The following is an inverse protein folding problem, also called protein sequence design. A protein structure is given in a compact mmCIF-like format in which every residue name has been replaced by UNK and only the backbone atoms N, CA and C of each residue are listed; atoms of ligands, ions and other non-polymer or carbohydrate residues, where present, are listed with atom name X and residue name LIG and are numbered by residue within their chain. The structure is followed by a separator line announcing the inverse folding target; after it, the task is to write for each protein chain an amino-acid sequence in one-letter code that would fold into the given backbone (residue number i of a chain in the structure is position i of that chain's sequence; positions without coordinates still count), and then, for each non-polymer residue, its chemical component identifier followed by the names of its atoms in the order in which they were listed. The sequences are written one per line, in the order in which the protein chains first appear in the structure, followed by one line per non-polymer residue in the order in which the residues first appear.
data_IF_066971952328
#
_entry.id   IF_066971952328
#
_cell.length_a   1.000
_cell.length_b   1.000
_cell.length_c   1.000
_cell.angle_alpha   90.00
_cell.angle_beta   90.00
_cell.angle_gamma   90.00
#
_symmetry.space_group_name_H-M   'P 1'
#
loop_
_entity.id
_entity.type
_entity.pdbx_description
1 polymer ?
#
# COMPACT_ATOMS: atom_id res chain seq x y z
N UNK A 1 33.45 -30.77 7.55
CA UNK A 1 32.12 -30.51 7.48
C UNK A 1 31.08 -31.14 6.77
N UNK A 2 30.50 -32.08 7.37
CA UNK A 2 29.59 -33.02 6.23
C UNK A 2 28.28 -32.62 6.26
N UNK A 3 27.75 -32.27 5.06
CA UNK A 3 26.10 -32.04 4.46
C UNK A 3 25.58 -33.46 4.61
N UNK A 4 24.18 -33.39 5.55
CA UNK A 4 23.62 -34.44 4.98
C UNK A 4 22.15 -33.75 4.66
N UNK A 5 22.21 -34.62 3.16
CA UNK A 5 20.86 -34.62 2.38
C UNK A 5 19.78 -35.84 2.88
N UNK A 6 18.43 -34.90 3.25
CA UNK A 6 17.73 -35.79 3.76
C UNK A 6 16.34 -36.45 2.78
N UNK A 7 17.00 -37.43 2.03
CA UNK A 7 15.68 -38.31 0.83
C UNK A 7 14.46 -38.24 1.28
N UNK A 8 13.25 -37.98 1.10
CA UNK A 8 11.75 -38.88 1.37
C UNK A 8 11.70 -39.86 0.49
N UNK A 9 11.02 -40.90 0.62
CA UNK A 9 10.29 -42.00 -0.29
C UNK A 9 9.49 -42.35 0.91
N UNK A 10 8.22 -43.35 0.25
CA UNK A 10 6.68 -43.32 1.13
C UNK A 10 6.11 -44.41 1.67
N UNK A 11 5.19 -44.31 2.25
CA UNK A 11 4.01 -45.70 2.00
C UNK A 11 3.79 -46.54 3.25
N UNK A 12 2.77 -46.23 4.13
CA UNK A 12 2.23 -47.44 4.04
C UNK A 12 0.65 -47.15 5.05
N UNK A 13 -0.48 -47.83 4.64
CA UNK A 13 -2.01 -48.00 5.25
C UNK A 13 -1.80 -48.93 6.05
N UNK A 14 -2.83 -48.73 6.72
CA UNK A 14 -3.21 -49.56 7.94
C UNK A 14 -4.64 -48.92 8.18
N UNK A 15 -5.38 -50.04 8.14
CA UNK A 15 -7.30 -50.00 8.43
C UNK A 15 -7.67 -50.62 9.56
N UNK A 16 -8.35 -50.08 9.99
CA UNK A 16 -10.14 -50.43 10.52
C UNK A 16 -10.09 -51.18 11.41
N UNK A 17 -10.59 -51.20 12.65
CA UNK A 17 -11.98 -51.56 13.74
C UNK A 17 -11.11 -52.23 15.40
N UNK A 18 -11.44 -51.07 16.07
CA UNK A 18 -12.78 -51.95 16.95
C UNK A 18 -13.69 -51.17 17.52
N UNK A 19 -14.82 -52.15 17.88
CA UNK A 19 -16.33 -51.47 18.48
C UNK A 19 -16.24 -52.38 19.52
N UNK A 20 -16.93 -51.60 20.30
CA UNK A 20 -18.17 -52.23 21.15
C UNK A 20 -18.78 -50.62 22.26
N UNK A 21 -19.68 -50.37 21.87
CA UNK A 21 -20.91 -50.40 22.95
C UNK A 21 -20.76 -50.56 24.36
N UNK A 22 -21.89 -49.86 25.21
CA UNK A 22 -23.14 -49.87 24.89
C UNK A 22 -23.90 -48.91 25.76
N UNK A 23 -25.15 -48.68 25.56
CA UNK A 23 -26.46 -47.84 26.17
C UNK A 23 -26.47 -47.23 27.73
N UNK A 24 -26.62 -45.98 28.32
CA UNK A 24 -27.67 -45.87 28.87
C UNK A 24 -29.05 -44.41 28.85
N UNK A 25 -30.06 -45.16 29.23
CA UNK A 25 -31.38 -44.10 28.77
C UNK A 25 -31.87 -44.16 29.86
N UNK A 26 -32.61 -42.57 30.22
CA UNK A 26 -33.28 -42.16 30.64
C UNK A 26 -33.42 -41.77 32.18
N UNK A 27 -33.71 -40.62 32.72
CA UNK A 27 -34.55 -40.15 33.15
C UNK A 27 -34.96 -38.17 33.35
N UNK A 28 -36.40 -38.32 32.96
CA UNK A 28 -36.41 -36.99 32.68
C UNK A 28 -37.71 -37.27 34.53
N UNK A 29 -37.89 -35.84 34.88
CA UNK A 29 -39.29 -35.25 35.97
C UNK A 29 -39.56 -34.10 34.97
N UNK A 30 -41.07 -33.90 35.43
CA UNK A 30 -41.94 -33.26 34.50
C UNK A 30 -42.06 -31.18 35.33
N UNK A 31 -42.28 -30.83 34.53
CA UNK A 31 -43.72 -29.47 34.67
C UNK A 31 -43.37 -28.94 35.97
N UNK A 32 -42.80 -27.77 35.67
CA UNK A 32 -43.89 -26.53 36.09
C UNK A 32 -43.31 -25.11 35.00
N UNK A 33 -45.04 -24.97 34.35
CA UNK A 33 -45.12 -23.68 33.53
C UNK A 33 -45.29 -22.61 34.87
N UNK A 34 -43.98 -21.74 34.42
CA UNK A 34 -44.78 -20.64 34.63
C UNK A 34 -44.23 -19.42 33.04
N UNK A 35 -45.74 -19.16 32.51
CA UNK A 35 -45.62 -18.46 31.17
C UNK A 35 -45.29 -17.27 31.86
N UNK A 36 -44.31 -16.25 31.57
CA UNK A 36 -44.00 -14.55 31.50
C UNK A 36 -43.76 -14.23 30.15
N UNK A 37 -44.91 -13.56 29.78
CA UNK A 37 -45.38 -13.42 28.19
C UNK A 37 -44.11 -12.41 27.84
N UNK A 38 -43.29 -12.61 26.75
CA UNK A 38 -42.83 -12.03 26.12
C UNK A 38 -42.98 -11.47 24.93
N UNK A 39 -44.11 -10.85 24.34
CA UNK A 39 -44.05 -10.57 23.50
C UNK A 39 -43.31 -9.89 22.11
N UNK A 40 -43.12 -10.83 21.57
CA UNK A 40 -41.97 -10.53 20.21
C UNK A 40 -42.27 -9.82 18.94
N UNK A 41 -41.98 -8.10 19.22
CA UNK A 41 -42.34 -7.16 18.30
C UNK A 41 -41.53 -7.93 17.28
N UNK A 42 -42.22 -7.15 15.95
CA UNK A 42 -41.81 -7.95 14.92
C UNK A 42 -40.26 -7.20 14.99
N UNK A 43 -39.17 -7.82 14.13
CA UNK A 43 -37.99 -7.58 13.93
C UNK A 43 -38.15 -6.02 12.88
N UNK A 44 -37.60 -5.61 12.85
CA UNK A 44 -37.81 -4.21 11.49
C UNK A 44 -36.82 -4.88 10.64
N UNK A 45 -37.06 -5.50 9.99
CA UNK A 45 -36.18 -5.56 8.57
C UNK A 45 -34.84 -4.09 8.26
N UNK A 46 -33.95 -4.35 8.55
CA UNK A 46 -32.93 -2.92 7.96
C UNK A 46 -32.41 -3.15 7.03
N UNK A 47 -32.94 -2.51 5.94
CA UNK A 47 -32.38 -2.99 4.42
C UNK A 47 -30.54 -2.87 4.50
N UNK A 48 -30.11 -3.88 4.13
CA UNK A 48 -28.57 -4.31 3.84
C UNK A 48 -28.24 -3.42 2.87
N UNK A 49 -28.16 -1.77 3.52
CA UNK A 49 -27.23 -1.12 2.65
C UNK A 49 -25.74 -1.72 2.16
N UNK A 50 -25.32 -2.90 1.52
CA UNK A 50 -24.24 -3.36 1.51
C UNK A 50 -23.68 -2.39 0.51
N UNK A 51 -23.66 -0.91 0.47
CA UNK A 51 -22.32 0.13 0.01
C UNK A 51 -21.18 -0.98 0.87
N UNK A 52 -20.03 -1.47 0.18
CA UNK A 52 -18.97 -1.81 0.57
C UNK A 52 -18.61 -0.18 0.53
N UNK A 53 -18.20 0.16 1.11
CA UNK A 53 -17.64 1.47 1.15
C UNK A 53 -15.78 1.05 0.65
N UNK A 54 -15.33 0.94 -0.44
CA UNK A 54 -13.92 0.79 -0.53
C UNK A 54 -13.38 1.98 -0.21
N UNK A 55 -12.54 1.55 1.22
CA UNK A 55 -11.73 2.18 1.50
C UNK A 55 -10.80 2.68 0.62
N UNK A 56 -10.44 3.66 0.44
CA UNK A 56 -9.04 3.93 -0.58
C UNK A 56 -8.08 3.47 -0.27
N UNK A 57 -7.50 2.30 -1.29
CA UNK A 57 -6.39 1.54 -1.40
C UNK A 57 -5.52 2.53 -1.25
N UNK A 58 -4.77 2.38 0.01
CA UNK A 58 -3.08 3.42 0.11
C UNK A 58 -2.50 2.79 -1.16
N UNK A 59 -2.22 3.31 -2.14
CA UNK A 59 -1.20 2.72 -2.82
C UNK A 59 -0.11 2.86 -2.99
N UNK A 60 0.37 1.27 -2.23
CA UNK A 60 1.61 0.79 -1.84
C UNK A 60 2.67 1.28 -2.80
N UNK A 61 3.65 1.79 -2.71
CA UNK A 61 5.14 1.45 -3.46
C UNK A 61 5.08 0.47 -4.28
N UNK A 62 5.85 0.38 -5.76
CA UNK A 62 5.67 -0.69 -6.65
C UNK A 62 6.84 -0.96 -6.86
N UNK A 63 7.83 -2.47 -6.97
CA UNK A 63 9.06 -2.27 -7.76
C UNK A 63 8.63 -2.72 -9.39
N UNK A 64 9.62 -2.76 -10.16
CA UNK A 64 9.40 -3.21 -11.49
C UNK A 64 10.59 -3.64 -11.88
N UNK A 65 10.61 -4.82 -12.56
CA UNK A 65 12.17 -5.48 -13.39
C UNK A 65 12.26 -5.31 -14.52
N UNK A 66 13.07 -5.13 -15.26
CA UNK A 66 12.91 -5.10 -16.72
C UNK A 66 14.32 -5.74 -17.35
N UNK A 67 14.21 -6.64 -18.04
CA UNK A 67 15.65 -6.92 -19.01
C UNK A 67 15.27 -7.48 -20.45
N UNK A 68 16.33 -6.69 -20.70
CA UNK A 68 16.26 -6.89 -22.47
C UNK A 68 17.26 -7.63 -23.08
N UNK A 69 17.60 -7.79 -23.90
CA UNK A 69 19.03 -8.32 -24.57
C UNK A 69 18.64 -8.23 -26.65
N UNK A 70 19.69 -7.78 -26.81
CA UNK A 70 19.76 -7.97 -28.57
C UNK A 70 20.84 -8.45 -28.99
N UNK A 71 20.76 -8.98 -30.05
CA UNK A 71 22.08 -9.84 -30.90
C UNK A 71 22.36 -8.34 -31.95
N UNK A 72 23.40 -8.81 -31.78
CA UNK A 72 24.42 -7.20 -32.87
C UNK A 72 24.44 -7.80 -33.96
N UNK A 73 24.28 -7.33 -35.18
CA UNK A 73 24.68 -8.03 -36.32
C UNK A 73 25.12 -6.32 -37.43
N UNK A 74 26.50 -6.89 -38.39
CA UNK A 74 26.72 -6.10 -39.53
C UNK A 74 25.85 -5.48 -40.37
N UNK A 75 25.67 -3.82 -40.42
CA UNK A 75 24.97 -3.22 -41.31
C UNK A 75 23.80 -2.75 -40.79
N UNK A 76 23.78 -2.88 -39.71
CA UNK A 76 22.30 -2.44 -39.31
C UNK A 76 22.97 -1.02 -37.48
N UNK A 77 22.12 -0.29 -37.44
CA UNK A 77 22.39 0.88 -36.42
C UNK A 77 22.26 0.48 -35.22
N UNK A 78 23.16 0.80 -34.45
CA UNK A 78 23.09 0.61 -33.09
C UNK A 78 22.48 1.77 -32.32
N UNK A 79 21.23 1.38 -32.09
CA UNK A 79 20.49 2.78 -30.93
C UNK A 79 20.62 1.83 -29.52
N UNK A 80 20.85 3.10 -29.01
CA UNK A 80 20.64 2.59 -27.54
C UNK A 80 20.39 4.23 -26.73
N UNK A 81 18.99 4.14 -26.17
CA UNK A 81 18.60 5.29 -25.45
C UNK A 81 18.13 6.68 -26.01
N UNK A 82 17.58 5.84 -27.47
CA UNK A 82 17.55 7.32 -28.15
C UNK A 82 18.54 7.98 -29.07
N UNK A 83 19.84 6.97 -29.00
CA UNK A 83 21.15 7.59 -30.04
C UNK A 83 21.21 6.65 -30.59
N UNK A 84 21.83 7.25 -31.80
CA UNK A 84 22.59 6.13 -32.61
C UNK A 84 24.25 6.19 -32.23
N UNK A 85 24.21 5.39 -32.17
CA UNK A 85 26.18 5.34 -31.89
C UNK A 85 26.86 5.05 -33.08
N UNK A 86 28.06 5.05 -33.11
CA UNK A 86 29.02 4.47 -33.82
C UNK A 86 29.17 2.96 -33.98
N UNK A 87 29.10 2.41 -34.14
CA UNK A 87 29.59 0.76 -34.00
C UNK A 87 29.41 0.31 -35.25
N UNK A 88 29.99 -1.26 -35.99
CA UNK A 88 30.50 -2.15 -37.16
C UNK A 88 29.20 -2.69 -37.03
N UNK A 89 28.14 -2.73 -35.74
CA UNK A 89 27.57 -3.92 -35.96
C UNK A 89 25.93 -3.22 -34.95
N UNK A 90 24.69 -2.94 -35.01
CA UNK A 90 23.51 -2.75 -34.83
C UNK A 90 23.03 -4.05 -34.12
N UNK A 91 21.69 -3.51 -33.60
CA UNK A 91 20.95 -4.41 -33.04
C UNK A 91 19.78 -4.47 -34.25
N UNK A 92 19.66 -6.29 -33.55
CA UNK A 92 18.65 -7.15 -34.39
C UNK A 92 17.16 -6.81 -33.90
N UNK A 93 16.46 -6.21 -34.09
CA UNK A 93 15.02 -5.80 -33.69
C UNK A 93 13.88 -6.16 -34.57
N UNK A 94 12.75 -5.96 -34.34
CA UNK A 94 11.28 -5.74 -34.96
C UNK A 94 11.12 -4.31 -34.53
N UNK A 95 11.55 -3.53 -34.40
CA UNK A 95 11.71 -1.89 -34.26
C UNK A 95 12.81 -1.03 -34.31
N UNK A 96 13.43 0.03 -33.62
CA UNK A 96 14.75 0.60 -33.54
C UNK A 96 15.85 -0.46 -32.98
N UNK A 97 15.51 -1.28 -32.34
CA UNK A 97 16.61 -2.43 -31.38
C UNK A 97 16.48 -1.75 -30.07
N UNK A 98 16.27 -0.72 -30.02
CA UNK A 98 16.99 -0.07 -28.18
C UNK A 98 16.41 -0.38 -27.08
N UNK A 99 17.50 -1.50 -26.78
CA UNK A 99 17.60 -2.38 -25.65
C UNK A 99 17.40 -1.34 -24.16
N UNK A 100 17.63 -0.09 -23.91
CA UNK A 100 17.21 0.67 -23.14
C UNK A 100 15.84 0.94 -23.03
N UNK A 101 15.28 1.25 -24.11
CA UNK A 101 13.76 1.86 -23.67
C UNK A 101 12.75 0.30 -23.58
N UNK A 102 13.25 -0.89 -24.51
CA UNK A 102 12.41 -2.12 -23.96
C UNK A 102 12.56 -2.35 -22.80
N UNK A 103 14.14 -2.50 -21.86
CA UNK A 103 14.55 -2.76 -20.36
C UNK A 103 13.50 -2.07 -19.36
N UNK A 104 13.46 -0.41 -19.97
CA UNK A 104 12.48 0.09 -19.13
C UNK A 104 10.94 0.11 -19.01
N UNK A 105 10.24 -0.49 -20.78
CA UNK A 105 9.31 -0.46 -20.47
C UNK A 105 8.87 -1.30 -19.34
N UNK A 106 9.33 -2.78 -20.13
CA UNK A 106 9.26 -3.54 -19.08
C UNK A 106 9.30 -3.83 -17.27
N UNK A 107 10.23 -2.41 -16.88
CA UNK A 107 10.34 -2.95 -15.90
C UNK A 107 8.64 -1.29 -15.41
N UNK A 108 8.30 -0.57 -15.93
CA UNK A 108 7.72 0.20 -15.67
C UNK A 108 5.93 -1.04 -15.91
N UNK A 109 5.87 -2.20 -16.69
CA UNK A 109 5.15 -2.95 -16.81
C UNK A 109 4.85 -3.80 -15.55
N UNK A 110 6.02 -4.46 -15.67
CA UNK A 110 6.37 -5.31 -14.42
C UNK A 110 5.45 -4.48 -13.07
N UNK A 111 6.26 -3.64 -12.72
CA UNK A 111 5.89 -2.64 -11.30
C UNK A 111 4.18 -2.33 -10.98
N UNK A 112 3.71 -2.23 -12.59
CA UNK A 112 2.11 -2.13 -12.57
C UNK A 112 1.35 -3.20 -12.93
N UNK A 113 2.33 -4.35 -12.57
CA UNK A 113 1.52 -6.15 -12.55
C UNK A 113 1.00 -6.45 -13.92
N UNK A 114 1.23 -5.71 -15.30
CA UNK A 114 0.97 -6.25 -16.29
C UNK A 114 1.80 -6.95 -16.98
N UNK A 115 1.22 -7.78 -18.58
CA UNK A 115 2.13 -8.38 -19.46
C UNK A 115 3.14 -7.74 -19.31
N UNK A 116 4.59 -8.50 -20.28
CA UNK A 116 5.37 -7.84 -20.76
C UNK A 116 5.25 -7.15 -21.80
N UNK A 117 6.35 -6.81 -22.55
CA UNK A 117 6.73 -5.44 -23.90
C UNK A 117 5.70 -6.26 -24.74
N UNK A 118 6.11 -7.83 -24.97
CA UNK A 118 6.12 -8.12 -26.16
C UNK A 118 4.71 -8.95 -26.09
N UNK A 119 3.71 -9.28 -25.38
CA UNK A 119 2.63 -9.44 -24.83
C UNK A 119 1.50 -8.43 -25.59
N UNK A 120 2.10 -7.45 -24.82
CA UNK A 120 1.45 -6.19 -24.80
C UNK A 120 1.39 -5.34 -26.49
N UNK A 121 2.35 -5.34 -26.80
CA UNK A 121 3.03 -4.92 -27.90
C UNK A 121 3.68 -6.06 -29.06
N UNK A 122 2.42 -6.79 -29.22
CA UNK A 122 3.05 -7.77 -30.19
C UNK A 122 3.14 -7.45 -32.00
N UNK A 123 4.23 -8.14 -32.08
CA UNK A 123 4.89 -7.54 -33.65
C UNK A 123 3.87 -8.25 -34.44
N UNK A 124 2.39 -8.67 -34.34
CA UNK A 124 1.68 -9.42 -35.24
C UNK A 124 0.69 -8.56 -34.81
N UNK A 125 0.20 -7.65 -34.42
CA UNK A 125 -0.24 -7.01 -34.43
C UNK A 125 0.19 -5.29 -35.26
N UNK A 126 -0.18 -5.23 -36.42
CA UNK A 126 -0.21 -3.96 -37.58
C UNK A 126 -0.41 -2.91 -36.60
N UNK A 127 -0.49 -2.48 -35.53
CA UNK A 127 -0.57 -1.08 -34.94
C UNK A 127 1.16 -1.12 -34.52
N UNK A 128 1.50 -1.69 -33.99
CA UNK A 128 2.69 -1.96 -33.99
C UNK A 128 3.88 -2.43 -34.03
N UNK A 129 3.77 -3.10 -35.49
CA UNK A 129 4.90 -3.60 -36.65
C UNK A 129 5.54 -2.37 -37.17
N UNK A 130 6.93 -2.36 -36.82
CA UNK A 130 8.45 -1.67 -37.21
C UNK A 130 8.00 0.23 -36.39
N UNK A 131 7.19 0.11 -35.33
CA UNK A 131 6.93 1.26 -34.78
C UNK A 131 8.19 1.78 -34.12
N UNK A 132 9.05 2.99 -34.09
CA UNK A 132 9.98 3.26 -33.41
C UNK A 132 9.75 3.09 -31.58
N UNK A 133 11.05 2.37 -30.85
CA UNK A 133 10.73 2.02 -29.84
C UNK A 133 10.23 3.09 -28.40
N UNK A 134 10.83 4.58 -28.81
CA UNK A 134 10.12 5.54 -28.02
C UNK A 134 8.33 5.92 -28.38
N UNK A 135 7.85 5.17 -28.70
CA UNK A 135 6.34 4.74 -28.81
C UNK A 135 5.82 3.95 -27.56
N UNK A 136 6.45 2.92 -27.71
CA UNK A 136 6.25 1.75 -26.24
C UNK A 136 6.54 2.80 -24.83
N UNK A 137 7.72 3.16 -24.96
CA UNK A 137 7.91 4.16 -23.87
C UNK A 137 6.48 5.09 -23.61
N UNK A 138 6.48 6.19 -24.06
CA UNK A 138 5.19 6.95 -24.52
C UNK A 138 3.42 6.14 -23.64
N UNK A 139 3.32 4.71 -24.07
CA UNK A 139 2.38 4.44 -23.67
C UNK A 139 2.25 3.19 -22.32
N UNK A 140 4.09 2.95 -22.08
CA UNK A 140 4.39 2.52 -20.98
C UNK A 140 4.09 3.70 -19.96
N UNK A 141 4.26 4.92 -20.04
CA UNK A 141 3.80 6.37 -19.27
C UNK A 141 2.61 6.36 -19.50
N UNK A 142 2.02 5.95 -20.50
CA UNK A 142 0.55 6.83 -20.12
C UNK A 142 -0.50 6.09 -19.64
N UNK A 143 -0.05 4.26 -19.35
CA UNK A 143 -0.77 2.94 -18.39
C UNK A 143 -0.19 3.54 -17.34
N UNK A 144 1.29 3.65 -16.97
CA UNK A 144 1.73 3.99 -15.56
C UNK A 144 0.72 5.26 -14.70
N UNK A 145 0.21 6.37 -15.44
CA UNK A 145 -0.41 7.31 -15.30
C UNK A 145 -2.01 6.65 -14.88
N UNK A 146 -2.28 6.29 -16.17
CA UNK A 146 -3.80 5.75 -15.89
C UNK A 146 -4.08 4.67 -14.92
N UNK A 147 -2.84 3.60 -14.72
CA UNK A 147 -3.00 3.53 -13.01
C UNK A 147 -2.72 4.05 -11.67
N UNK A 148 -2.48 5.70 -12.04
CA UNK A 148 -2.28 5.67 -10.59
C UNK A 148 -0.83 6.20 -10.07
N UNK A 149 0.05 5.86 -10.52
CA UNK A 149 1.37 5.56 -10.84
C UNK A 149 2.64 7.03 -11.32
N UNK A 150 2.95 7.31 -10.81
CA UNK A 150 4.71 8.21 -11.01
C UNK A 150 5.86 6.89 -10.80
N UNK A 151 6.97 7.52 -11.38
CA UNK A 151 8.66 6.87 -11.36
C UNK A 151 9.23 8.06 -10.28
N UNK A 152 9.26 6.94 -8.51
CA UNK A 152 10.23 7.35 -7.75
C UNK A 152 11.80 7.58 -8.15
N UNK A 153 12.33 6.47 -8.78
CA UNK A 153 13.47 6.52 -9.19
C UNK A 153 13.54 5.26 -10.09
N UNK A 154 13.87 5.63 -10.80
CA UNK A 154 14.81 4.77 -12.50
C UNK A 154 15.95 4.06 -12.14
N UNK A 155 16.84 3.18 -12.48
CA UNK A 155 18.27 2.85 -12.31
C UNK A 155 18.12 1.88 -13.45
N UNK A 156 19.73 1.92 -14.13
CA UNK A 156 19.31 0.94 -15.55
C UNK A 156 20.94 0.43 -15.67
N UNK A 157 21.35 -0.24 -15.78
CA UNK A 157 22.51 -0.64 -16.06
C UNK A 157 22.55 -1.24 -17.51
N UNK A 158 23.19 -0.56 -18.47
CA UNK A 158 23.61 -1.22 -19.97
C UNK A 158 24.59 -2.12 -19.98
N UNK A 159 25.19 -3.30 -20.29
CA UNK A 159 25.97 -4.06 -20.64
C UNK A 159 26.30 -4.26 -21.90
N UNK A 160 27.59 -3.49 -22.48
CA UNK A 160 27.99 -3.56 -23.60
C UNK A 160 29.07 -3.03 -23.75
N UNK A 161 30.28 -4.15 -24.19
CA UNK A 161 31.65 -4.37 -24.41
C UNK A 161 32.20 -2.66 -25.16
N UNK A 162 31.47 -2.38 -26.37
CA UNK A 162 31.85 -1.28 -27.12
C UNK A 162 31.17 -0.71 -27.87
N UNK A 163 30.78 0.44 -28.00
CA UNK A 163 31.85 1.63 -27.70
C UNK A 163 31.35 1.84 -26.14
N UNK A 164 32.41 2.92 -25.81
CA UNK A 164 31.76 3.42 -24.24
C UNK A 164 30.74 4.35 -24.38
N UNK A 165 30.00 3.67 -23.38
CA UNK A 165 28.63 4.62 -23.18
C UNK A 165 28.92 6.40 -22.22
N UNK A 166 29.74 5.76 -21.58
CA UNK A 166 30.16 6.91 -20.94
C UNK A 166 29.85 8.19 -21.26
N UNK A 167 30.09 8.75 -22.62
CA UNK A 167 30.03 10.18 -23.01
C UNK A 167 28.38 10.56 -23.47
N UNK A 168 28.17 9.73 -23.23
CA UNK A 168 26.54 9.69 -24.40
C UNK A 168 25.97 9.52 -22.94
N UNK A 169 25.92 8.77 -21.96
CA UNK A 169 25.26 8.73 -20.47
C UNK A 169 24.42 9.67 -20.26
N UNK A 170 24.67 11.40 -20.62
CA UNK A 170 23.66 12.29 -19.77
C UNK A 170 22.57 12.49 -21.28
N UNK A 171 22.85 12.33 -22.36
CA UNK A 171 21.69 12.47 -23.68
C UNK A 171 21.00 11.23 -23.22
N UNK A 172 20.88 9.95 -23.02
CA UNK A 172 19.90 8.91 -23.16
C UNK A 172 19.24 8.98 -22.12
N UNK A 173 20.39 9.76 -20.40
CA UNK A 173 19.26 9.98 -19.37
C UNK A 173 18.09 11.12 -19.66
N UNK A 174 18.56 12.22 -20.62
CA UNK A 174 17.43 13.00 -21.09
C UNK A 174 16.59 12.68 -21.99
N UNK A 175 16.76 11.70 -22.92
CA UNK A 175 15.59 11.47 -23.59
C UNK A 175 14.91 10.13 -22.68
N UNK A 176 15.44 9.91 -22.05
CA UNK A 176 14.81 8.97 -21.06
C UNK A 176 13.81 9.88 -20.19
N UNK A 177 14.17 11.04 -19.71
CA UNK A 177 13.39 12.02 -18.81
C UNK A 177 12.33 12.77 -19.33
N UNK A 178 12.70 12.67 -20.79
CA UNK A 178 11.54 13.66 -21.81
C UNK A 178 10.47 13.02 -21.83
N UNK A 179 10.35 11.15 -22.26
CA UNK A 179 9.87 10.67 -22.88
C UNK A 179 8.80 10.41 -21.60
N UNK A 180 9.48 10.16 -20.25
CA UNK A 180 9.01 9.95 -18.86
C UNK A 180 8.09 10.66 -18.36
N UNK A 181 8.58 11.96 -18.56
CA UNK A 181 8.34 13.36 -18.20
C UNK A 181 8.74 13.25 -16.59
N UNK A 182 9.96 12.85 -16.28
CA UNK A 182 10.31 12.69 -14.90
C UNK A 182 11.78 14.14 -15.40
N UNK A 183 12.21 14.41 -13.61
CA UNK A 183 13.21 15.19 -13.50
C UNK A 183 14.51 14.32 -13.25
N UNK A 184 15.67 14.61 -14.00
CA UNK A 184 17.06 14.31 -13.81
C UNK A 184 17.62 13.22 -12.81
N UNK A 185 16.89 14.20 -11.50
CA UNK A 185 17.48 13.17 -10.21
C UNK A 185 17.68 11.69 -10.07
N UNK A 186 15.87 11.27 -10.49
CA UNK A 186 15.17 10.77 -10.91
C UNK A 186 15.76 9.10 -11.80
N UNK A 187 16.33 9.52 -12.72
CA UNK A 187 17.00 8.61 -13.74
C UNK A 187 18.89 8.60 -13.70
N UNK A 188 19.05 7.26 -13.43
CA UNK A 188 20.40 7.16 -13.53
C UNK A 188 21.01 5.95 -14.39
N UNK A 189 21.93 5.96 -15.16
CA UNK A 189 22.50 4.96 -16.26
C UNK A 189 24.10 4.66 -15.61
N UNK A 190 24.12 3.44 -15.80
CA UNK A 190 25.36 3.02 -15.38
C UNK A 190 25.65 2.11 -16.47
N UNK A 191 27.12 1.91 -17.22
CA UNK A 191 27.75 0.89 -18.35
C UNK A 191 28.37 0.34 -17.74
N UNK A 192 28.69 -1.19 -18.60
CA UNK A 192 29.70 -1.98 -17.90
C UNK A 192 29.87 -2.93 -18.86
N UNK A 193 31.55 -3.39 -18.98
CA UNK A 193 31.81 -4.13 -20.50
C UNK A 193 31.48 -5.56 -19.18
N UNK A 194 31.31 -6.81 -20.36
CA UNK A 194 31.09 -8.05 -19.87
C UNK A 194 32.40 -8.57 -19.70
N UNK A 195 33.59 -7.78 -19.60
CA UNK A 195 35.02 -8.73 -18.96
C UNK A 195 35.40 -9.74 -20.30
N UNK A 196 35.21 -9.45 -21.78
CA UNK A 196 35.11 -10.57 -22.73
C UNK A 196 34.57 -11.90 -22.65
N UNK A 197 33.81 -11.86 -21.79
CA UNK A 197 33.19 -13.30 -21.40
C UNK A 197 31.57 -13.09 -22.24
N UNK A 198 31.58 -14.14 -22.69
CA UNK A 198 30.47 -14.62 -23.94
C UNK A 198 29.96 -13.69 -24.83
N UNK A 199 28.69 -13.73 -25.15
CA UNK A 199 28.28 -12.95 -26.17
C UNK A 199 28.13 -11.79 -26.17
N UNK A 200 28.08 -11.24 -25.17
CA UNK A 200 28.54 -10.07 -24.81
C UNK A 200 29.95 -9.27 -24.71
N UNK A 201 30.76 -9.66 -24.06
CA UNK A 201 31.84 -9.64 -24.33
C UNK A 201 32.75 -10.00 -25.59
N UNK A 202 31.89 -10.56 -26.68
CA UNK A 202 32.12 -11.17 -27.99
C UNK A 202 31.66 -9.72 -28.56
N UNK A 203 31.31 -8.76 -28.31
CA UNK A 203 30.32 -7.92 -29.18
C UNK A 203 28.90 -8.54 -29.98
N UNK A 204 28.55 -9.74 -29.83
CA UNK A 204 28.30 -10.44 -30.51
C UNK A 204 26.52 -10.20 -30.03
N UNK A 205 26.57 -9.43 -28.50
CA UNK A 205 25.14 -8.76 -28.43
C UNK A 205 24.92 -7.62 -26.92
N UNK A 206 23.69 -6.80 -27.19
CA UNK A 206 23.79 -5.87 -25.93
C UNK A 206 22.72 -6.45 -25.43
N UNK A 207 22.91 -6.04 -23.80
CA UNK A 207 21.72 -6.48 -22.31
C UNK A 207 21.72 -5.06 -22.03
N UNK A 208 20.64 -4.92 -21.33
CA UNK A 208 19.99 -4.07 -20.79
C UNK A 208 19.23 -4.66 -19.25
N UNK A 209 19.63 -4.00 -18.07
CA UNK A 209 19.20 -4.08 -16.99
C UNK A 209 18.21 -2.82 -16.01
N UNK A 210 16.87 -2.79 -16.02
CA UNK A 210 16.33 -1.54 -15.60
C UNK A 210 15.47 -1.86 -14.04
N UNK A 211 15.88 -1.27 -13.33
CA UNK A 211 15.15 -0.79 -12.00
C UNK A 211 14.28 0.23 -11.85
N UNK A 212 12.49 0.27 -11.54
CA UNK A 212 12.00 0.84 -11.18
C UNK A 212 10.74 0.90 -9.66
N UNK A 213 10.84 2.16 -9.28
CA UNK A 213 10.06 2.06 -8.25
C UNK A 213 9.07 3.32 -8.90
N UNK A 214 8.08 2.65 -8.73
CA UNK A 214 6.70 3.44 -8.73
C UNK A 214 6.19 4.09 -7.25
N UNK A 215 6.00 5.37 -7.44
CA UNK A 215 5.43 5.83 -6.34
C UNK A 215 3.44 6.23 -6.73
N UNK A 216 3.09 5.97 -5.46
CA UNK A 216 1.28 6.34 -6.18
C UNK A 216 1.16 7.78 -6.46
N UNK A 217 0.62 7.95 -7.02
CA UNK A 217 -0.24 9.36 -7.28
C UNK A 217 -0.20 10.48 -5.84
N UNK A 218 0.59 11.09 -5.60
CA UNK A 218 0.56 11.89 -4.86
C UNK A 218 -0.90 12.87 -5.27
N UNK A 219 -1.91 12.63 -5.52
CA UNK A 219 -2.70 13.79 -5.90
C UNK A 219 -2.54 14.86 -4.44
N UNK A 220 -2.16 16.10 -4.97
CA UNK A 220 -2.48 17.15 -4.20
C UNK A 220 -3.41 17.33 -4.16
N UNK A 221 -4.13 17.22 -2.77
CA UNK A 221 -5.51 17.43 -3.14
C UNK A 221 -5.72 18.90 -2.33
N UNK A 222 -6.53 19.10 -2.71
CA UNK A 222 -7.06 21.15 -2.69
C UNK A 222 -6.75 21.04 -1.01
N UNK A 223 -6.48 22.52 -0.88
CA UNK A 223 -6.39 22.65 0.51
C UNK A 223 -7.90 22.41 1.30
N UNK A 224 -9.05 22.69 0.80
CA UNK A 224 -10.13 22.02 1.68
C UNK A 224 -10.77 20.61 1.87
N UNK A 225 -9.81 19.88 0.90
CA UNK A 225 -9.97 18.56 1.25
C UNK A 225 -8.66 18.14 2.21
N UNK A 226 -7.66 18.95 3.09
CA UNK A 226 -6.63 18.29 3.75
C UNK A 226 -7.18 18.66 5.59
N UNK A 227 -8.06 18.82 5.73
CA UNK A 227 -8.67 19.23 6.55
C UNK A 227 -9.50 17.82 6.86
N UNK A 228 -10.06 17.05 5.70
CA UNK A 228 -10.94 16.06 5.75
C UNK A 228 -10.06 14.72 5.81
N UNK A 229 -8.97 14.75 5.39
CA UNK A 229 -7.95 13.66 5.34
C UNK A 229 -6.83 13.68 6.78
N UNK A 230 -7.29 15.14 7.45
CA UNK A 230 -6.48 14.73 8.65
C UNK A 230 -7.28 14.66 9.73
N UNK A 231 -8.76 14.84 9.38
CA UNK A 231 -9.25 14.67 10.39
C UNK A 231 -10.14 13.13 9.71
N UNK A 232 -9.88 12.45 8.77
CA UNK A 232 -10.28 11.17 8.62
C UNK A 232 -8.67 10.17 8.88
N UNK A 233 -7.77 10.55 9.21
CA UNK A 233 -6.52 9.88 9.73
C UNK A 233 -6.09 9.99 11.29
N UNK A 234 -6.50 11.41 11.71
CA UNK A 234 -6.96 11.18 13.21
C UNK A 234 -8.05 10.58 13.69
N UNK A 235 -9.24 10.51 12.65
CA UNK A 235 -10.66 9.33 12.96
C UNK A 235 -10.01 7.81 13.17
N UNK A 236 -9.00 7.22 12.43
CA UNK A 236 -8.49 6.24 11.85
C UNK A 236 -7.35 6.23 13.10
N UNK A 237 -7.14 6.94 14.01
CA UNK A 237 -5.97 6.51 15.16
C UNK A 237 -6.94 6.22 16.50
N UNK A 238 -8.00 7.30 16.51
CA UNK A 238 -8.62 7.33 17.90
C UNK A 238 -9.74 5.51 17.79
N UNK A 239 -10.12 5.50 16.59
CA UNK A 239 -10.59 3.92 16.29
C UNK A 239 -9.95 2.85 16.30
N UNK A 240 -8.11 2.79 16.09
CA UNK A 240 -7.16 1.87 15.86
C UNK A 240 -6.70 1.90 17.80
N UNK A 241 -7.32 3.30 18.34
CA UNK A 241 -7.11 2.93 20.13
C UNK A 241 -8.37 1.95 20.52
N UNK A 242 -9.72 2.80 20.33
CA UNK A 242 -10.73 2.23 20.50
C UNK A 242 -10.60 0.78 20.06
N UNK A 243 -10.48 0.08 19.59
CA UNK A 243 -10.33 -1.10 18.89
C UNK A 243 -9.46 -1.90 20.06
N UNK A 244 -7.81 -1.30 20.39
CA UNK A 244 -6.94 -1.90 21.53
C UNK A 244 -7.55 -1.80 22.66
N UNK A 245 -8.44 -0.99 23.08
CA UNK A 245 -9.05 -0.81 24.58
C UNK A 245 -9.96 -2.03 24.38
N UNK A 246 -10.78 -1.98 23.43
CA UNK A 246 -11.80 -3.69 23.62
C UNK A 246 -10.90 -4.56 23.91
N UNK A 247 -10.19 -4.72 22.46
CA UNK A 247 -9.51 -6.20 22.80
C UNK A 247 -8.64 -6.36 24.33
N UNK A 248 -8.07 -4.97 24.57
CA UNK A 248 -7.58 -5.25 26.28
C UNK A 248 -8.29 -5.53 26.92
N UNK A 249 -9.69 -4.75 27.10
CA UNK A 249 -10.41 -5.19 28.15
C UNK A 249 -10.78 -6.34 28.37
N UNK A 250 -10.91 -7.85 27.39
CA UNK A 250 -11.34 -8.86 27.31
C UNK A 250 -10.07 -9.75 27.54
N UNK A 251 -9.01 -9.54 28.16
CA UNK A 251 -7.94 -10.16 28.30
C UNK A 251 -7.99 -10.48 30.04
N UNK A 252 -6.93 -11.37 30.84
CA UNK A 252 -6.73 -11.50 31.85
C UNK A 252 -6.79 -10.32 32.95
N UNK A 253 -7.42 -9.96 33.50
CA UNK A 253 -7.16 -8.34 34.33
C UNK A 253 -5.86 -8.82 34.97
N UNK A 254 -5.19 -9.97 35.62
CA UNK A 254 -3.80 -9.97 36.04
C UNK A 254 -2.77 -9.15 35.02
N UNK A 255 -3.09 -9.32 33.46
CA UNK A 255 -1.77 -9.07 32.39
C UNK A 255 -1.99 -7.94 31.48
N UNK A 256 -3.44 -7.01 31.96
CA UNK A 256 -3.46 -6.01 31.33
C UNK A 256 -4.40 -4.66 32.62
N UNK A 257 -3.95 -3.77 32.10
CA UNK A 257 -4.23 -2.34 33.33
C UNK A 257 -5.59 -1.76 33.11
N UNK A 258 -5.70 -2.37 31.54
CA UNK A 258 -7.45 -2.23 30.95
C UNK A 258 -8.15 -2.86 31.52
N UNK A 259 -8.12 -4.23 31.48
CA UNK A 259 -8.99 -5.70 32.04
C UNK A 259 -9.09 -5.14 33.22
N UNK A 260 -8.12 -5.00 34.05
CA UNK A 260 -8.29 -4.70 35.59
C UNK A 260 -8.80 -3.31 35.89
N UNK A 261 -9.01 -2.20 35.18
CA UNK A 261 -9.71 -0.73 35.17
C UNK A 261 -11.53 -1.10 34.61
N UNK A 262 -11.43 -1.60 33.89
CA UNK A 262 -12.80 -2.79 34.03
C UNK A 262 -13.43 -3.42 34.90
N UNK A 263 -12.44 -4.14 35.10
CA UNK A 263 -13.16 -4.99 36.71
C UNK A 263 -13.22 -4.13 37.73
N UNK A 264 -12.86 -2.87 38.01
CA UNK A 264 -13.32 -1.86 39.05
C UNK A 264 -14.63 -1.17 39.28
N UNK A 265 -15.29 -1.30 37.63
CA UNK A 265 -16.56 -0.90 36.85
C UNK A 265 -16.61 0.76 37.08
N UNK A 266 -17.56 1.57 36.63
CA UNK A 266 -17.70 3.00 36.22
C UNK A 266 -17.25 3.73 37.19
N UNK A 267 -17.47 3.70 38.01
CA UNK A 267 -16.73 4.93 39.04
C UNK A 267 -15.39 4.74 39.07
N UNK A 268 -14.17 3.90 38.72
CA UNK A 268 -13.00 3.84 39.34
C UNK A 268 -12.67 4.56 37.95
N UNK A 269 -12.97 3.99 36.55
CA UNK A 269 -12.89 4.40 35.15
C UNK A 269 -13.12 6.00 34.68
N UNK A 270 -14.07 6.72 35.40
CA UNK A 270 -14.38 8.05 35.57
C UNK A 270 -13.61 8.66 36.63
N UNK A 271 -13.15 8.16 37.51
CA UNK A 271 -12.29 8.79 38.60
C UNK A 271 -11.05 8.81 37.77
N UNK A 272 -10.19 7.52 36.83
CA UNK A 272 -9.42 7.52 36.32
C UNK A 272 -9.41 9.28 35.08
N UNK A 273 -9.93 8.91 34.29
CA UNK A 273 -10.65 10.25 33.28
C UNK A 273 -10.47 11.78 33.89
N UNK A 274 -11.22 11.49 35.26
CA UNK A 274 -11.06 12.73 35.88
C UNK A 274 -9.30 12.98 36.63
N UNK A 275 -8.66 12.77 36.73
CA UNK A 275 -7.21 12.56 36.60
C UNK A 275 -6.58 13.27 35.60
N UNK A 276 -6.73 12.67 34.56
CA UNK A 276 -5.64 12.49 33.96
C UNK A 276 -6.06 14.07 32.89
N UNK A 277 -7.26 14.57 33.13
CA UNK A 277 -8.14 15.97 32.96
C UNK A 277 -7.32 16.54 33.73
N UNK A 278 -7.19 16.55 35.00
CA UNK A 278 -6.60 17.44 35.85
C UNK A 278 -4.84 17.48 35.51
N UNK A 279 -4.17 16.13 35.79
CA UNK A 279 -2.93 16.32 35.50
C UNK A 279 -2.62 17.33 33.82
N UNK A 280 -3.56 17.37 32.84
CA UNK A 280 -3.23 17.91 31.60
C UNK A 280 -3.44 19.42 31.72
N UNK A 281 -3.94 19.92 32.64
CA UNK A 281 -4.37 21.75 32.77
C UNK A 281 -3.38 21.82 33.83
N UNK A 282 -2.69 21.02 34.97
CA UNK A 282 -1.96 21.45 36.13
C UNK A 282 -0.37 21.63 34.40
N UNK A 283 -0.18 20.59 33.59
CA UNK A 283 0.76 21.01 33.12
C UNK A 283 0.85 21.83 31.61
N UNK A 284 -0.66 22.45 31.29
CA UNK A 284 -0.94 23.51 30.57
C UNK A 284 -0.10 24.90 31.52
N UNK A 285 -0.45 25.10 33.09
CA UNK A 285 -0.55 26.00 34.02
C UNK A 285 0.60 26.42 34.49
N UNK A 286 1.67 25.08 34.43
CA UNK A 286 2.93 25.09 34.08
C UNK A 286 4.01 25.38 32.61
N UNK A 287 3.23 25.95 31.75
CA UNK A 287 4.18 25.76 30.59
C UNK A 287 5.01 24.60 30.63
N UNK A 288 4.82 23.34 30.94
CA UNK A 288 5.70 22.01 30.49
C UNK A 288 5.00 21.50 29.25
N UNK A 289 5.48 21.79 27.60
CA UNK A 289 4.68 21.14 26.43
C UNK A 289 5.37 19.61 26.28
N UNK A 290 6.64 19.38 27.29
CA UNK A 290 6.45 17.90 26.92
C UNK A 290 5.53 16.76 27.81
N UNK A 291 5.19 17.46 29.27
CA UNK A 291 4.38 17.32 30.46
C UNK A 291 3.22 17.04 29.37
N UNK A 292 2.16 18.27 29.14
CA UNK A 292 0.95 18.56 28.65
C UNK A 292 1.01 17.86 27.12
N UNK A 293 1.88 17.03 26.29
CA UNK A 293 1.78 16.28 25.32
C UNK A 293 1.28 14.84 25.73
N UNK A 294 2.39 14.30 26.99
CA UNK A 294 2.02 13.03 27.70
C UNK A 294 0.74 12.59 28.57
N UNK A 295 0.20 14.17 28.98
CA UNK A 295 -0.63 14.22 29.72
C UNK A 295 -2.26 13.99 28.74
N UNK A 296 -1.96 14.20 27.91
CA UNK A 296 -2.94 14.89 26.76
C UNK A 296 -2.94 13.66 26.00
N UNK A 297 -2.11 12.55 25.87
CA UNK A 297 -2.19 11.07 25.46
C UNK A 297 -2.88 10.53 26.37
N UNK A 298 -2.62 10.87 27.25
CA UNK A 298 -3.10 9.61 28.14
C UNK A 298 -4.79 9.87 28.95
N UNK A 299 -5.16 11.26 28.71
CA UNK A 299 -6.65 11.73 28.55
C UNK A 299 -7.24 11.01 27.57
N UNK A 300 -6.71 11.19 26.14
CA UNK A 300 -7.69 10.67 24.88
C UNK A 300 -7.64 8.90 25.33
N UNK A 301 -6.18 8.21 25.52
CA UNK A 301 -6.86 7.22 26.22
C UNK A 301 -8.01 6.53 27.16
N UNK A 302 -7.70 6.94 28.17
CA UNK A 302 -9.07 6.96 28.91
C UNK A 302 -10.25 7.58 28.44
N UNK A 303 -10.50 8.31 27.72
CA UNK A 303 -11.63 8.77 27.14
C UNK A 303 -11.96 7.32 26.28
N UNK A 304 -11.29 7.12 25.73
CA UNK A 304 -11.53 5.91 24.68
C UNK A 304 -11.75 4.72 25.83
N UNK A 305 -11.20 4.25 26.62
CA UNK A 305 -11.31 3.76 28.07
C UNK A 305 -13.21 3.48 28.07
N UNK A 306 -13.19 4.80 29.07
CA UNK A 306 -14.53 5.28 29.22
C UNK A 306 -15.84 4.95 28.03
N UNK A 307 -15.79 5.15 27.05
CA UNK A 307 -16.40 5.03 25.78
C UNK A 307 -16.97 3.73 25.70
N UNK A 308 -15.53 2.91 25.53
CA UNK A 308 -15.81 1.80 25.43
C UNK A 308 -16.80 0.92 26.32
N UNK A 309 -16.30 0.98 27.73
CA UNK A 309 -17.10 0.92 29.13
C UNK A 309 -18.80 1.27 29.01
N UNK A 310 -18.70 2.57 28.64
CA UNK A 310 -20.22 3.02 28.33
C UNK A 310 -20.79 2.39 27.05
N UNK A 311 -20.12 1.79 25.98
CA UNK A 311 -20.66 1.25 24.79
C UNK A 311 -21.14 2.59 23.64
N UNK A 312 -20.10 3.87 23.82
CA UNK A 312 -20.48 4.65 23.09
C UNK A 312 -19.24 4.19 22.10
N UNK A 313 -19.19 4.72 20.75
CA UNK A 313 -18.28 4.54 19.46
C UNK A 313 -17.52 5.72 19.36
N UNK A 314 -16.07 5.52 18.93
CA UNK A 314 -15.85 7.20 18.59
C UNK A 314 -16.63 7.47 17.68
N UNK A 315 -17.19 6.92 16.36
CA UNK A 315 -18.44 7.28 14.82
C UNK A 315 -19.08 8.25 15.67
N UNK A 316 -19.80 8.03 16.96
CA UNK A 316 -21.04 8.82 17.29
C UNK A 316 -20.63 9.90 18.23
N UNK A 317 -19.50 10.04 18.61
CA UNK A 317 -18.69 11.45 19.42
C UNK A 317 -18.28 11.89 17.57
N UNK A 318 -18.06 11.20 16.53
CA UNK A 318 -17.47 11.98 15.44
C UNK A 318 -18.83 12.48 15.36
N UNK A 319 -20.26 12.37 14.91
CA UNK A 319 -21.11 12.40 14.59
C UNK A 319 -21.73 13.81 15.19
N UNK A 320 -21.51 13.38 16.27
CA UNK A 320 -22.28 14.74 17.58
C UNK A 320 -20.79 15.86 17.14
N UNK A 321 -19.62 15.86 16.76
CA UNK A 321 -18.70 17.40 16.65
C UNK A 321 -19.09 17.44 15.03
N UNK A 322 -19.36 16.91 13.98
CA UNK A 322 -19.85 17.55 13.00
C UNK A 322 -20.86 17.94 12.67
N UNK A 323 -22.16 17.36 13.63
CA UNK A 323 -23.51 18.02 14.20
C UNK A 323 -23.53 19.87 14.49
N UNK A 324 -21.99 19.72 15.47
CA UNK A 324 -21.86 21.13 16.01
C UNK A 324 -21.05 22.21 14.88
N UNK A 325 -20.33 21.76 14.47
CA UNK A 325 -19.43 22.26 13.16
C UNK A 325 -19.78 22.84 12.21
N UNK A 326 -21.43 21.87 11.75
CA UNK A 326 -22.77 22.64 11.08
C UNK A 326 -23.13 23.53 11.40
N UNK A 327 -23.55 23.55 12.63
CA UNK A 327 -24.15 24.69 13.57
C UNK A 327 -23.71 25.77 13.76
N UNK A 328 -22.30 25.75 14.24
CA UNK A 328 -21.59 26.95 14.84
C UNK A 328 -21.11 27.67 13.32
N UNK A 329 -20.78 27.21 11.90
CA UNK A 329 -21.01 27.75 10.73
C UNK A 329 -22.18 28.23 10.08
N UNK A 330 -23.36 28.04 10.78
CA UNK A 330 -24.57 28.33 10.22
C UNK A 330 -24.44 29.91 11.62
N UNK A 331 -24.36 29.57 12.65
CA UNK A 331 -24.91 30.78 13.24
C UNK A 331 -23.88 31.72 13.41
N UNK A 332 -22.57 31.15 13.31
CA UNK A 332 -20.99 32.27 13.23
C UNK A 332 -21.64 33.31 11.83
N UNK A 333 -22.20 32.67 10.86
CA UNK A 333 -22.65 33.54 9.63
C UNK A 333 -23.52 33.91 9.53
N UNK A 334 -24.74 34.01 10.34
CA UNK A 334 -25.85 34.79 11.08
C UNK A 334 -25.72 35.75 11.56
N UNK A 335 -24.63 35.15 12.99
CA UNK A 335 -24.12 36.97 13.34
C UNK A 335 -23.40 37.57 12.68
N UNK A 336 -22.59 36.99 11.65
CA UNK A 336 -22.21 38.00 10.84
C UNK A 336 -23.01 39.43 9.74
N UNK A 337 -24.30 38.26 9.29
CA UNK A 337 -24.59 38.92 8.07
C UNK A 337 -26.13 40.04 8.97
N UNK A 338 -25.69 40.14 10.63
CA UNK A 338 -26.51 41.07 10.98
C UNK A 338 -25.80 42.42 11.95
N UNK A 339 -24.62 42.71 11.27
CA UNK A 339 -23.56 43.57 11.64
C UNK A 339 -23.06 44.24 10.63
N UNK A 340 -23.66 43.94 9.12
CA UNK A 340 -23.28 45.03 7.91
C UNK A 340 -25.03 45.62 7.67
#
# INVERSE_FOLDING_TARGET
MRMTFCTCLPGERWSKKTLLSSNNRNLLPSNHRQSYGLQRKPLYKLPLLSRRISLPLIASYRIGHGFDLHRLESGLPLVVGGITLDHDRGSVGHSDGDVVFHSVVDAILGGLGLPDIGQLFSDKDPRWKGVASKIFMEEARKLMQRKGYDIANLDITVILERPKLAPHNDAICDNICELLKVTRDRVNLKAKTHEQVDSLGQNGSIACHSMVLLQPHTTLMKEEETDAVQSALSTDFIEKLYQRVIQRSQTDPSSSWTSHLFSQGRAAIAKKLGEEAVETIIAGLENDPHQLVKESADLLYHLCVYWAFCKITPQAVYDELHRRESQSGIEEKASRSSKS
#
